data_IF_337482757504
#
_entry.id   IF_337482757504
#
_cell.length_a   1.000
_cell.length_b   1.000
_cell.length_c   1.000
_cell.angle_alpha   90.00
_cell.angle_beta   90.00
_cell.angle_gamma   90.00
#
_symmetry.space_group_name_H-M   'P 1'
#
loop_
_entity.id
_entity.type
_entity.pdbx_description
1 polymer ?
#
# COMPACT_ATOMS: atom_id res chain seq x y z
N UNK A 1 -3.74 -21.13 -10.89
CA UNK A 1 -4.62 -21.74 -10.20
C UNK A 1 -4.43 -21.02 -8.58
N UNK A 2 -3.42 -20.36 -8.16
CA UNK A 2 -3.67 -20.05 -6.81
C UNK A 2 -3.97 -18.49 -6.96
N UNK A 3 -4.45 -17.43 -8.06
CA UNK A 3 -5.06 -16.37 -7.73
C UNK A 3 -6.54 -17.02 -7.50
N UNK A 4 -7.38 -17.73 -8.00
CA UNK A 4 -8.67 -18.15 -7.55
C UNK A 4 -8.56 -18.56 -6.07
N UNK A 5 -7.74 -19.22 -5.45
CA UNK A 5 -7.61 -19.29 -4.21
C UNK A 5 -7.70 -18.52 -2.85
N UNK A 6 -6.44 -17.06 -3.56
CA UNK A 6 -6.21 -16.35 -2.75
C UNK A 6 -7.91 -14.88 -3.08
N UNK A 7 -8.01 -15.13 -3.90
CA UNK A 7 -9.28 -14.13 -4.13
C UNK A 7 -10.66 -14.80 -3.62
N UNK A 8 -10.49 -15.94 -3.51
CA UNK A 8 -11.72 -16.60 -2.95
C UNK A 8 -11.65 -16.66 -1.37
N UNK A 9 -10.60 -17.21 -0.43
CA UNK A 9 -9.59 -16.69 0.58
C UNK A 9 -10.24 -14.81 1.14
N UNK A 10 -9.64 -14.21 -0.14
CA UNK A 10 -9.79 -12.99 0.80
C UNK A 10 -11.46 -12.64 0.40
N UNK A 11 -12.61 -13.01 -0.01
CA UNK A 11 -14.27 -12.15 -0.44
C UNK A 11 -14.66 -13.63 1.05
N UNK A 12 -14.61 -14.48 1.71
CA UNK A 12 -14.63 -15.46 2.57
C UNK A 12 -13.99 -14.88 3.62
N UNK A 13 -12.94 -14.62 3.85
CA UNK A 13 -12.39 -13.52 5.47
C UNK A 13 -12.64 -12.68 5.42
N UNK A 14 -12.93 -11.64 4.02
CA UNK A 14 -13.88 -10.72 4.64
C UNK A 14 -15.44 -10.55 5.23
N UNK A 15 -15.78 -11.80 4.92
CA UNK A 15 -17.59 -12.35 4.91
C UNK A 15 -16.85 -12.61 6.47
N UNK A 16 -16.42 -13.62 6.42
CA UNK A 16 -16.42 -14.01 8.01
C UNK A 16 -16.20 -13.20 8.95
N UNK A 17 -14.92 -12.37 8.48
CA UNK A 17 -14.92 -11.11 9.83
C UNK A 17 -15.98 -10.40 10.23
N UNK A 18 -16.96 -9.97 9.14
CA UNK A 18 -18.13 -9.22 8.95
C UNK A 18 -19.20 -9.57 9.87
N UNK A 19 -19.35 -11.10 9.40
CA UNK A 19 -20.51 -12.14 9.74
C UNK A 19 -20.21 -12.64 11.56
N UNK A 20 -18.77 -12.86 11.72
CA UNK A 20 -18.58 -13.37 12.89
C UNK A 20 -17.65 -12.39 13.85
N UNK A 21 -16.86 -10.99 13.93
CA UNK A 21 -16.88 -10.59 14.68
C UNK A 21 -17.34 -8.83 14.55
N UNK A 22 -18.58 -9.12 14.42
CA UNK A 22 -19.32 -7.23 14.84
C UNK A 22 -18.85 -6.69 15.78
N UNK A 23 -18.87 -7.40 17.08
CA UNK A 23 -17.90 -7.11 18.50
C UNK A 23 -16.93 -6.67 18.41
N UNK A 24 -15.69 -6.85 17.61
CA UNK A 24 -14.22 -6.25 17.24
C UNK A 24 -14.21 -5.20 16.80
N UNK A 25 -15.35 -4.81 15.90
CA UNK A 25 -15.31 -3.20 15.02
C UNK A 25 -15.73 -2.37 16.27
N UNK A 26 -16.53 -2.24 17.06
CA UNK A 26 -17.02 -1.88 18.33
C UNK A 26 -16.45 -1.97 19.29
N UNK A 27 -14.93 -3.02 19.76
CA UNK A 27 -14.46 -2.54 20.58
C UNK A 27 -12.77 -2.26 19.99
N UNK A 28 -12.48 -1.83 18.83
CA UNK A 28 -11.60 -1.39 18.15
C UNK A 28 -11.37 0.09 17.49
N UNK A 29 -10.56 0.82 18.57
CA UNK A 29 -10.49 1.89 17.82
C UNK A 29 -9.89 2.55 16.51
N UNK A 30 -11.01 3.46 15.60
CA UNK A 30 -10.73 3.83 14.03
C UNK A 30 -9.47 4.61 14.21
N UNK A 31 -8.72 4.93 15.20
CA UNK A 31 -7.52 6.19 15.19
C UNK A 31 -8.36 7.18 14.17
N UNK A 32 -7.69 8.32 14.04
CA UNK A 32 -7.80 9.94 13.68
C UNK A 32 -7.55 9.67 12.06
N UNK A 33 -8.18 10.37 11.13
CA UNK A 33 -7.51 10.56 10.10
C UNK A 33 -6.46 10.77 10.02
N UNK A 34 -5.32 10.75 9.26
CA UNK A 34 -3.92 10.84 9.19
C UNK A 34 -3.23 11.23 7.77
N UNK A 35 -3.93 10.56 6.96
CA UNK A 35 -4.11 11.03 5.56
C UNK A 35 -4.42 12.43 4.99
N UNK A 36 -3.51 12.74 4.38
CA UNK A 36 -3.80 14.33 3.67
C UNK A 36 -4.87 13.98 2.70
N UNK A 37 -5.63 15.46 2.52
CA UNK A 37 -6.71 15.19 1.74
C UNK A 37 -6.06 15.07 0.27
N UNK A 38 -6.89 14.43 -0.27
CA UNK A 38 -6.80 13.36 -1.15
C UNK A 38 -6.57 14.95 -2.72
N UNK A 39 -7.33 15.41 -2.58
CA UNK A 39 -7.08 16.90 -3.43
C UNK A 39 -5.93 17.57 -3.21
N UNK A 40 -5.06 17.65 -1.94
CA UNK A 40 -4.06 18.44 -1.81
C UNK A 40 -2.97 17.35 -2.16
N UNK A 41 -2.98 16.35 -2.26
CA UNK A 41 -2.24 15.44 -2.72
C UNK A 41 -2.15 14.95 -4.32
N UNK A 42 -3.64 15.72 -4.90
CA UNK A 42 -3.52 15.50 -6.69
C UNK A 42 -2.88 17.05 -6.86
N UNK A 43 -3.38 17.96 -5.90
CA UNK A 43 -2.67 19.26 -6.80
C UNK A 43 -1.15 18.99 -6.65
N UNK A 44 -0.36 18.72 -5.71
CA UNK A 44 1.30 18.57 -5.52
C UNK A 44 1.68 17.33 -6.69
N UNK A 45 0.94 16.74 -6.54
CA UNK A 45 1.32 15.38 -8.06
C UNK A 45 1.31 16.41 -9.67
N UNK A 46 -0.24 17.02 -9.83
CA UNK A 46 -0.21 18.04 -10.76
C UNK A 46 0.98 19.15 -10.95
N UNK A 47 1.11 19.28 -9.98
CA UNK A 47 2.73 20.50 -9.85
C UNK A 47 3.74 20.24 -10.79
N UNK A 48 4.46 19.09 -10.55
CA UNK A 48 5.39 18.04 -11.69
C UNK A 48 5.26 18.51 -12.70
N UNK A 49 6.48 18.38 -13.55
CA UNK A 49 6.65 18.71 -14.90
C UNK A 49 6.49 16.87 -15.02
N UNK A 50 7.29 16.31 -14.31
CA UNK A 50 7.54 14.53 -14.49
C UNK A 50 6.83 14.26 -13.38
N UNK A 51 6.03 13.42 -13.99
CA UNK A 51 5.00 13.05 -12.81
C UNK A 51 4.95 11.40 -12.54
N UNK A 52 5.45 10.81 -11.25
CA UNK A 52 5.32 9.26 -11.47
C UNK A 52 4.21 8.75 -10.45
N UNK A 53 3.96 7.88 -10.43
CA UNK A 53 2.80 6.96 -9.60
C UNK A 53 3.72 5.50 -9.49
N UNK A 54 3.15 5.01 -8.06
CA UNK A 54 3.37 3.43 -7.65
C UNK A 54 2.36 2.91 -6.97
N UNK A 55 1.84 1.74 -6.57
CA UNK A 55 1.79 1.09 -5.81
C UNK A 55 2.61 0.26 -4.94
N UNK A 56 1.97 0.24 -3.35
CA UNK A 56 2.72 -0.48 -2.37
C UNK A 56 1.89 -2.18 -2.54
N UNK A 57 2.61 -2.60 -2.44
CA UNK A 57 2.71 -4.30 -2.69
C UNK A 57 2.13 -5.16 -1.61
N UNK A 58 0.70 -5.24 -1.50
CA UNK A 58 -0.16 -5.60 -0.71
C UNK A 58 0.39 -4.81 1.19
N UNK A 59 0.09 -3.98 0.97
CA UNK A 59 0.68 -2.73 2.31
C UNK A 59 0.04 -3.31 3.16
N UNK A 60 -1.55 -3.51 3.89
CA UNK A 60 -1.68 -4.44 5.11
C UNK A 60 -0.96 -5.35 5.53
N UNK A 61 -0.69 -6.27 4.46
CA UNK A 61 -0.23 -7.62 4.63
C UNK A 61 1.57 -7.73 5.03
N UNK A 62 1.94 -6.33 5.26
CA UNK A 62 3.56 -5.78 5.34
C UNK A 62 3.42 -5.72 6.38
N UNK A 63 2.54 -4.86 7.55
CA UNK A 63 2.40 -4.78 8.92
C UNK A 63 2.10 -6.24 9.62
N UNK A 64 2.98 -6.43 10.33
CA UNK A 64 2.67 -7.40 11.76
C UNK A 64 2.09 -6.74 12.85
N UNK A 65 1.05 -7.63 13.27
CA UNK A 65 0.14 -7.46 14.67
C UNK A 65 1.40 -8.28 16.01
N UNK A 66 1.07 -7.53 16.97
CA UNK A 66 1.87 -7.98 17.76
C UNK A 66 1.13 -9.26 18.38
N UNK A 67 1.94 -10.30 18.85
CA UNK A 67 1.72 -11.80 19.01
C UNK A 67 0.50 -11.79 19.93
N UNK A 68 0.03 -10.98 20.94
CA UNK A 68 -0.46 -11.02 22.08
C UNK A 68 -2.17 -10.39 21.56
N UNK A 69 -1.87 -9.78 20.51
CA UNK A 69 -3.63 -9.50 19.42
C UNK A 69 -3.62 -9.77 18.37
N UNK A 70 -2.68 -11.16 18.16
CA UNK A 70 -2.97 -11.84 16.80
C UNK A 70 -4.39 -13.36 17.66
N UNK A 71 -4.46 -13.38 18.55
CA UNK A 71 -5.81 -13.97 19.63
C UNK A 71 -7.10 -13.27 18.90
N UNK A 72 -7.13 -12.34 18.63
CA UNK A 72 -8.42 -11.57 18.18
C UNK A 72 -8.65 -11.81 16.85
N UNK A 73 -7.84 -12.18 16.11
CA UNK A 73 -7.76 -11.92 14.46
C UNK A 73 -8.10 -13.96 14.03
N UNK A 74 -8.73 -14.79 14.97
CA UNK A 74 -8.55 -16.04 14.28
C UNK A 74 -9.57 -16.39 13.57
N UNK A 75 -9.41 -16.75 12.45
CA UNK A 75 -10.57 -17.71 11.30
C UNK A 75 -10.33 -19.03 11.71
N UNK A 76 -11.86 -19.81 11.38
CA UNK A 76 -11.70 -21.35 11.07
C UNK A 76 -11.70 -21.38 9.89
N UNK A 77 -11.73 -22.70 9.39
CA UNK A 77 -10.89 -22.82 7.92
C UNK A 77 -11.35 -24.61 7.81
N UNK A 78 -12.21 -25.14 6.92
CA UNK A 78 -12.17 -26.16 6.24
C UNK A 78 -12.39 -26.24 5.02
N UNK A 79 -11.62 -27.17 4.46
CA UNK A 79 -11.40 -27.49 2.15
C UNK A 79 -12.52 -28.13 1.85
N UNK A 80 -13.69 -28.63 3.34
CA UNK A 80 -14.52 -29.74 2.67
C UNK A 80 -15.75 -29.78 3.80
N UNK A 81 -17.16 -29.56 3.99
CA UNK A 81 -17.92 -29.74 5.07
C UNK A 81 -17.75 -31.04 5.69
N UNK A 82 -17.04 -32.31 5.14
CA UNK A 82 -16.54 -33.12 5.87
C UNK A 82 -15.02 -33.30 6.40
N UNK A 83 -14.26 -32.15 6.49
CA UNK A 83 -13.17 -32.06 7.12
C UNK A 83 -13.13 -31.45 8.31
N UNK A 84 -11.75 -31.66 9.17
CA UNK A 84 -12.11 -31.36 10.67
C UNK A 84 -11.74 -29.67 10.36
N UNK A 85 -12.42 -28.87 11.29
CA UNK A 85 -12.27 -27.63 11.28
C UNK A 85 -11.06 -27.35 11.94
N UNK A 86 -9.95 -26.17 11.14
CA UNK A 86 -8.71 -26.04 11.57
C UNK A 86 -8.96 -24.39 12.26
N UNK A 87 -8.38 -24.03 12.58
CA UNK A 87 -8.41 -22.73 13.37
C UNK A 87 -7.29 -21.82 13.24
N UNK A 88 -6.85 -20.85 12.17
CA UNK A 88 -6.11 -20.11 11.88
C UNK A 88 -5.72 -19.29 13.18
N UNK A 89 -4.67 -17.94 12.64
CA UNK A 89 -4.36 -16.98 13.56
C UNK A 89 -3.76 -16.07 12.53
N UNK A 90 -4.33 -14.81 11.75
CA UNK A 90 -3.70 -13.72 11.10
C UNK A 90 -3.26 -13.31 12.00
N UNK A 91 -1.48 -13.21 11.09
CA UNK A 91 -0.51 -12.66 11.75
C UNK A 91 -0.42 -11.24 11.16
N UNK A 92 -0.87 -10.66 10.83
CA UNK A 92 -0.55 -9.06 9.87
C UNK A 92 -2.12 -8.11 9.52
N UNK A 93 -1.59 -7.03 9.65
CA UNK A 93 -3.35 -6.23 9.42
C UNK A 93 -4.17 -6.72 8.16
N UNK A 94 -5.24 -6.92 8.37
CA UNK A 94 -6.52 -7.90 7.96
C UNK A 94 -7.52 -6.51 7.81
N UNK A 95 -8.08 -6.63 6.28
CA UNK A 95 -9.15 -5.96 5.72
C UNK A 95 -10.20 -5.81 6.41
N UNK A 96 -10.96 -4.98 6.59
CA UNK A 96 -12.13 -4.68 7.27
C UNK A 96 -12.41 -4.91 8.93
N UNK A 97 -11.03 -4.90 9.08
CA UNK A 97 -11.48 -4.22 10.65
C UNK A 97 -10.90 -2.58 10.82
N UNK A 98 -11.08 -1.95 12.08
CA UNK A 98 -11.94 -0.66 12.49
C UNK A 98 -10.90 0.11 11.87
N UNK A 99 -9.26 -0.61 12.45
CA UNK A 99 -8.23 0.09 12.49
C UNK A 99 -7.70 -0.22 11.35
N UNK A 100 -7.94 -1.03 10.39
CA UNK A 100 -7.19 -1.49 9.24
C UNK A 100 -6.88 0.23 8.71
N UNK A 101 -7.57 0.89 8.04
CA UNK A 101 -7.16 2.27 6.74
C UNK A 101 -5.60 2.82 8.03
N UNK A 102 -5.85 2.91 9.65
CA UNK A 102 -5.01 3.48 10.30
C UNK A 102 -3.48 3.04 10.52
N UNK A 103 -3.90 2.06 10.69
CA UNK A 103 -2.36 1.07 10.83
C UNK A 103 -1.31 1.16 9.84
N UNK A 104 -1.26 0.44 8.88
CA UNK A 104 -0.45 0.63 7.70
C UNK A 104 0.01 1.85 7.77
N UNK A 105 -1.04 3.30 7.58
CA UNK A 105 -0.70 4.67 7.32
C UNK A 105 0.25 5.18 8.30
N UNK A 106 -0.23 4.59 9.34
CA UNK A 106 0.55 5.18 10.62
C UNK A 106 2.19 4.90 10.73
N UNK A 107 2.35 3.38 10.31
CA UNK A 107 3.52 2.87 10.48
C UNK A 107 4.36 3.77 9.08
N UNK A 108 4.02 3.85 7.67
CA UNK A 108 4.56 4.39 6.81
C UNK A 108 4.99 6.05 7.40
N UNK A 109 4.12 6.78 7.64
CA UNK A 109 4.43 7.99 8.43
C UNK A 109 5.86 7.71 9.84
N UNK A 110 5.22 6.92 10.33
CA UNK A 110 6.79 6.85 11.16
C UNK A 110 7.95 6.14 10.36
N UNK A 111 7.54 5.50 9.73
CA UNK A 111 9.19 5.32 8.89
C UNK A 111 9.59 6.53 8.10
N UNK A 112 8.87 7.77 7.31
CA UNK A 112 9.03 8.85 6.72
C UNK A 112 10.07 9.78 8.24
N UNK A 113 9.42 9.53 9.42
CA UNK A 113 9.51 10.43 10.02
C UNK A 113 11.61 10.21 10.65
N UNK A 114 11.48 8.73 10.62
CA UNK A 114 12.63 7.95 11.34
C UNK A 114 13.66 7.86 10.48
N UNK A 115 13.58 8.18 9.00
CA UNK A 115 14.63 7.97 7.86
C UNK A 115 14.91 9.64 7.34
N UNK A 116 13.90 10.38 7.96
CA UNK A 116 14.25 11.66 8.00
C UNK A 116 15.52 12.32 7.24
N UNK A 117 16.48 12.40 8.32
CA UNK A 117 18.10 12.65 8.47
C UNK A 117 18.22 11.53 7.52
N UNK A 118 17.99 10.63 6.89
CA UNK A 118 18.71 9.74 5.94
C UNK A 118 18.19 10.31 4.29
N UNK A 119 16.90 10.08 4.26
CA UNK A 119 16.42 10.46 2.76
C UNK A 119 15.33 10.98 3.04
N UNK A 120 15.50 12.34 2.96
CA UNK A 120 14.89 13.71 3.49
C UNK A 120 13.58 13.86 2.50
N UNK A 121 14.04 13.79 0.46
CA UNK A 121 13.07 13.96 -0.17
C UNK A 121 11.95 13.00 -0.24
N UNK A 122 12.43 11.43 0.38
CA UNK A 122 11.62 10.32 0.03
C UNK A 122 10.50 10.37 0.81
N UNK A 123 11.43 11.10 2.08
CA UNK A 123 10.45 11.05 3.46
C UNK A 123 9.34 12.18 3.26
N UNK A 124 9.24 13.58 2.81
CA UNK A 124 8.52 14.21 2.30
C UNK A 124 7.31 14.09 1.54
N UNK A 125 7.47 12.58 0.63
CA UNK A 125 6.83 12.29 -0.70
C UNK A 125 5.73 11.23 0.40
N UNK A 126 6.66 10.38 1.27
CA UNK A 126 5.92 9.49 2.05
C UNK A 126 5.04 9.97 3.34
N UNK A 127 5.37 11.46 3.52
CA UNK A 127 4.42 12.08 4.67
C UNK A 127 3.24 12.42 3.88
N UNK A 128 3.42 13.36 2.85
CA UNK A 128 2.42 14.00 2.00
C UNK A 128 2.13 13.27 0.58
N UNK A 129 2.51 12.17 0.17
CA UNK A 129 2.40 12.37 -0.82
C UNK A 129 1.64 10.49 -1.30
N UNK A 130 1.27 10.18 -0.43
CA UNK A 130 0.58 8.80 -0.24
C UNK A 130 -0.88 8.71 0.44
N UNK A 131 -2.04 7.70 -0.69
CA UNK A 131 -3.37 7.52 -0.61
C UNK A 131 -3.63 6.36 -0.25
N UNK A 132 -3.83 5.81 0.38
CA UNK A 132 -3.84 4.50 0.98
C UNK A 132 -2.57 3.36 0.70
N UNK A 133 -2.74 2.75 -0.34
CA UNK A 133 -1.86 1.91 -1.38
C UNK A 133 -0.67 2.95 -2.57
N UNK A 134 -1.44 3.61 -2.82
CA UNK A 134 -1.07 4.66 -3.43
C UNK A 134 0.20 5.42 -3.86
N UNK A 135 1.05 5.61 -4.16
CA UNK A 135 2.06 6.75 -3.87
C UNK A 135 2.04 7.79 -5.52
N UNK A 136 1.92 9.03 -5.10
CA UNK A 136 2.44 9.86 -5.55
C UNK A 136 3.18 11.06 -6.01
N UNK A 137 3.94 10.89 -6.84
CA UNK A 137 5.24 12.16 -6.88
C UNK A 137 5.78 12.43 -8.04
N UNK A 138 6.81 13.27 -8.16
CA UNK A 138 7.29 13.85 -9.07
C UNK A 138 8.78 14.79 -8.52
N UNK A 139 9.13 15.60 -10.30
CA UNK A 139 10.29 16.01 -10.14
C UNK A 139 9.62 17.24 -11.28
N UNK A 140 10.41 18.29 -11.28
CA UNK A 140 10.74 19.20 -12.66
C UNK A 140 11.70 18.82 -13.53
N UNK A 141 12.93 17.96 -12.77
CA UNK A 141 13.85 17.64 -13.51
C UNK A 141 14.23 16.27 -13.90
N UNK A 142 14.42 15.60 -14.95
CA UNK A 142 14.69 14.15 -15.34
C UNK A 142 15.57 13.37 -14.35
N UNK A 143 16.80 14.09 -13.95
CA UNK A 143 17.60 13.88 -12.85
C UNK A 143 17.34 13.69 -10.83
N UNK A 144 16.32 14.83 -10.80
CA UNK A 144 15.42 14.69 -9.91
C UNK A 144 14.51 13.48 -9.29
N UNK A 145 14.05 13.44 -10.79
CA UNK A 145 13.32 12.21 -10.84
C UNK A 145 13.88 10.63 -10.73
N UNK A 146 15.02 11.12 -11.37
CA UNK A 146 15.57 9.30 -11.27
C UNK A 146 16.42 9.38 -10.11
N UNK A 147 16.74 10.34 -9.07
CA UNK A 147 17.66 9.90 -8.10
C UNK A 147 16.25 9.70 -7.23
N UNK A 148 14.99 10.45 -7.15
CA UNK A 148 14.16 10.10 -6.21
C UNK A 148 13.46 8.60 -6.05
N UNK A 149 13.09 7.93 -7.20
CA UNK A 149 12.72 6.53 -7.50
C UNK A 149 13.35 5.58 -6.21
N UNK A 150 15.06 5.79 -6.57
CA UNK A 150 15.56 4.75 -5.74
C UNK A 150 15.55 4.93 -4.26
N UNK A 151 15.87 6.24 -3.89
CA UNK A 151 15.86 6.50 -2.55
C UNK A 151 14.50 6.09 -2.09
N UNK A 152 13.52 6.51 -2.71
CA UNK A 152 11.71 5.92 -2.15
C UNK A 152 11.83 4.41 -2.02
N UNK A 153 12.47 3.84 -2.86
CA UNK A 153 13.03 2.37 -2.40
C UNK A 153 13.54 1.70 -1.63
N UNK A 154 14.18 2.87 -1.24
CA UNK A 154 15.45 2.26 0.12
C UNK A 154 15.09 2.62 0.98
N UNK A 155 13.94 3.78 1.24
CA UNK A 155 13.43 3.79 2.75
C UNK A 155 12.35 3.07 2.64
N UNK A 156 11.32 2.45 1.80
CA UNK A 156 9.93 1.87 1.80
C UNK A 156 10.56 0.40 1.94
N UNK A 157 11.75 -0.13 1.45
CA UNK A 157 12.35 -1.55 1.59
C UNK A 157 12.98 -1.61 3.16
N UNK A 158 13.40 -0.33 3.79
CA UNK A 158 14.21 -0.30 5.21
C UNK A 158 12.54 -1.03 6.09
N UNK A 159 11.61 -0.42 5.74
CA UNK A 159 10.38 -0.69 6.28
C UNK A 159 9.60 -2.16 6.34
N UNK A 160 10.42 -2.67 5.28
CA UNK A 160 9.42 -4.23 4.84
C UNK A 160 8.46 -3.78 3.92
N UNK A 161 8.25 -2.92 2.64
CA UNK A 161 7.57 -2.68 1.93
C UNK A 161 8.14 -2.66 0.77
N UNK A 162 7.64 -2.73 -0.33
CA UNK A 162 7.67 -2.66 -1.73
C UNK A 162 6.81 -2.50 -2.56
N UNK A 163 7.69 -1.34 -3.36
CA UNK A 163 7.05 -0.53 -4.47
C UNK A 163 6.50 -1.66 -5.86
N UNK A 164 5.35 -1.23 -6.92
CA UNK A 164 5.11 -2.25 -7.72
C UNK A 164 4.25 -1.11 -8.47
N UNK A 165 4.23 -1.62 -9.78
CA UNK A 165 3.36 -0.84 -10.62
C UNK A 165 3.21 0.41 -11.35
N UNK A 166 4.57 0.59 -11.57
CA UNK A 166 4.70 1.97 -12.03
C UNK A 166 4.38 2.59 -13.47
N UNK A 167 4.14 4.10 -13.11
CA UNK A 167 3.55 4.77 -14.30
C UNK A 167 4.52 5.77 -14.14
N UNK A 168 4.45 6.74 -15.26
CA UNK A 168 5.03 7.97 -15.28
C UNK A 168 4.92 8.17 -16.92
N UNK A 169 4.29 9.85 -16.61
CA UNK A 169 4.35 10.95 -17.73
C UNK A 169 5.51 10.68 -18.95
N UNK A 170 6.81 10.80 -18.40
CA UNK A 170 8.10 10.30 -18.68
C UNK A 170 8.46 9.28 -19.08
N UNK A 171 8.67 8.10 -19.79
CA UNK A 171 9.06 7.01 -19.82
C UNK A 171 10.50 7.00 -19.82
N UNK A 172 11.24 7.62 -19.62
CA UNK A 172 12.71 7.58 -20.00
C UNK A 172 13.61 7.50 -18.69
N UNK A 173 12.46 8.41 -17.31
CA UNK A 173 12.67 7.83 -16.11
C UNK A 173 12.46 6.44 -15.66
N UNK A 174 11.87 6.12 -15.92
CA UNK A 174 11.06 4.49 -15.44
C UNK A 174 12.23 3.60 -16.13
N UNK A 175 12.82 3.70 -17.79
CA UNK A 175 13.33 2.52 -17.88
C UNK A 175 14.99 2.71 -17.43
N UNK A 176 15.36 3.70 -16.94
CA UNK A 176 16.66 4.30 -16.25
C UNK A 176 16.83 3.53 -14.68
N UNK A 177 15.81 3.82 -14.31
CA UNK A 177 15.70 3.49 -12.51
C UNK A 177 15.38 1.68 -12.61
N UNK A 178 14.47 1.77 -12.75
CA UNK A 178 13.44 0.13 -12.64
C UNK A 178 14.02 -0.76 -13.38
N UNK A 179 15.30 -1.49 -12.83
CA UNK A 179 15.92 -3.11 -13.58
C UNK A 179 14.47 -4.00 -13.51
N UNK A 180 14.38 -4.43 -14.95
CA UNK A 180 13.67 -5.60 -15.51
C UNK A 180 13.41 -6.75 -14.80
N UNK A 181 13.04 -7.00 -13.39
CA UNK A 181 12.11 -7.98 -13.12
C UNK A 181 10.93 -7.72 -12.68
N UNK A 182 10.42 -6.64 -12.83
CA UNK A 182 9.15 -5.69 -12.82
C UNK A 182 8.83 -5.45 -14.11
N UNK A 183 9.09 -5.26 -14.82
CA UNK A 183 9.24 -4.52 -16.03
C UNK A 183 8.31 -5.37 -17.09
N UNK A 184 8.15 -6.29 -17.14
CA UNK A 184 6.95 -7.00 -18.59
C UNK A 184 5.31 -7.01 -18.32
N UNK A 185 5.23 -6.36 -16.90
CA UNK A 185 3.96 -6.35 -16.78
C UNK A 185 3.18 -4.61 -16.04
N UNK A 186 4.36 -3.91 -15.73
CA UNK A 186 4.26 -2.69 -14.61
C UNK A 186 5.01 -1.61 -14.85
N UNK A 187 5.38 -0.99 -15.96
CA UNK A 187 5.33 -0.10 -16.46
C UNK A 187 4.60 0.57 -17.80
N UNK A 188 3.78 1.49 -17.75
CA UNK A 188 2.76 2.25 -18.33
C UNK A 188 2.71 3.45 -18.50
N UNK A 189 2.82 4.35 -19.55
CA UNK A 189 2.97 5.92 -19.35
C UNK A 189 1.47 6.04 -19.01
N UNK A 190 1.87 7.54 -18.29
CA UNK A 190 0.48 8.13 -17.66
C UNK A 190 0.17 9.05 -19.07
N UNK A 191 -1.08 8.35 -19.74
CA UNK A 191 -1.67 8.66 -20.90
C UNK A 191 -3.34 9.24 -20.13
N UNK A 192 -3.54 10.35 -20.03
CA UNK A 192 -4.77 10.94 -19.75
C UNK A 192 -6.13 10.34 -20.14
N UNK A 193 -6.22 9.30 -21.02
CA UNK A 193 -7.30 8.70 -21.70
C UNK A 193 -7.33 7.68 -21.36
N UNK A 194 -6.44 6.37 -20.36
CA UNK A 194 -6.23 5.44 -20.26
C UNK A 194 -6.14 4.50 -19.01
N UNK A 195 -6.03 5.79 -17.96
CA UNK A 195 -5.38 5.14 -16.51
C UNK A 195 -6.27 6.01 -15.68
N UNK A 196 -6.92 5.04 -14.95
CA UNK A 196 -7.77 5.05 -14.19
C UNK A 196 -6.75 5.40 -12.59
N UNK A 197 -6.39 6.59 -12.14
CA UNK A 197 -5.64 7.29 -10.91
C UNK A 197 -6.69 7.50 -9.82
N UNK A 198 -6.87 6.77 -8.88
CA UNK A 198 -7.30 7.11 -7.58
C UNK A 198 -8.80 6.47 -7.86
N UNK A 199 -9.23 5.73 -9.16
CA UNK A 199 -10.83 5.47 -9.42
C UNK A 199 -11.27 6.63 -9.98
N UNK A 200 -10.88 8.02 -9.81
CA UNK A 200 -11.83 9.02 -10.71
C UNK A 200 -11.62 9.38 -11.59
N UNK A 201 -13.12 9.41 -12.51
CA UNK A 201 -13.70 9.90 -13.98
C UNK A 201 -13.71 11.67 -13.75
#
# INVERSE_FOLDING_TARGET
MLLRSQVSLFVYVWYLMLVLNPHLEYLLMTGPKIQDDLFAILLRFRSHKIAVTSDLQKMYRQVNIENEDRNFQKILWRDNPSSPIKTYRLCTVTYGTASASFLPTRVLKQLAIDERSNLPKASEVLLHNCYVDDVLFGADTLEEAEKLIPELQELLYSGGFKLHKWFSNEKSVLERTIKTEDSKNSCEIIDAKSIKILGLE
#
